data_IF_625067707393
#
_entry.id   IF_625067707393
#
_cell.length_a   1.000
_cell.length_b   1.000
_cell.length_c   1.000
_cell.angle_alpha   90.00
_cell.angle_beta   90.00
_cell.angle_gamma   90.00
#
_symmetry.space_group_name_H-M   'P 1'
#
loop_
_entity.id
_entity.type
_entity.pdbx_description
1 polymer ?
#
# COMPACT_ATOMS: atom_id res chain seq x y z
N UNK A 1 -3.13 18.63 -8.15
CA UNK A 1 -4.14 17.41 -8.60
C UNK A 1 -3.97 16.52 -7.48
N UNK A 2 -5.42 16.27 -6.95
CA UNK A 2 -5.51 15.38 -6.21
C UNK A 2 -5.76 13.88 -6.26
N UNK A 3 -5.48 13.42 -5.84
CA UNK A 3 -5.37 12.14 -5.61
C UNK A 3 -5.88 11.17 -5.06
N UNK A 4 -6.77 10.30 -5.34
CA UNK A 4 -7.34 9.35 -3.94
C UNK A 4 -6.82 7.54 -4.34
N UNK A 5 -6.43 7.09 -3.55
CA UNK A 5 -5.91 5.68 -3.55
C UNK A 5 -6.42 4.53 -2.62
N UNK A 6 -6.89 3.47 -2.68
CA UNK A 6 -7.53 3.04 -1.82
C UNK A 6 -7.05 1.52 -2.15
N UNK A 7 -6.28 1.29 -0.92
CA UNK A 7 -5.63 -0.04 -1.28
C UNK A 7 -6.07 -1.27 -0.01
N UNK A 8 -5.94 -2.71 -0.65
CA UNK A 8 -5.92 -3.66 0.20
C UNK A 8 -4.88 -4.65 -0.14
N UNK A 9 -4.88 -5.83 0.98
CA UNK A 9 -4.33 -6.97 0.44
C UNK A 9 -5.00 -8.10 1.01
N UNK A 10 -5.11 -9.29 0.63
CA UNK A 10 -5.61 -10.11 1.01
C UNK A 10 -4.91 -11.66 0.91
N UNK A 11 -4.96 -12.81 2.13
CA UNK A 11 -4.10 -13.84 1.59
C UNK A 11 -5.03 -14.96 2.43
N UNK A 12 -5.32 -16.32 1.54
CA UNK A 12 -5.60 -17.14 1.73
C UNK A 12 -4.74 -18.37 2.89
N UNK A 13 -4.44 -17.85 3.68
CA UNK A 13 -3.48 -18.36 4.74
C UNK A 13 -2.72 -17.79 4.76
N UNK A 14 -1.85 -17.27 6.18
CA UNK A 14 -0.54 -16.57 6.41
C UNK A 14 0.48 -17.16 6.82
N UNK A 15 1.48 -17.90 6.38
CA UNK A 15 1.38 -17.92 4.74
C UNK A 15 0.58 -18.82 3.90
N UNK A 16 0.53 -18.01 2.80
CA UNK A 16 -0.38 -18.30 1.92
C UNK A 16 -0.99 -17.77 0.42
N UNK A 17 -1.64 -18.28 -0.73
CA UNK A 17 -1.36 -17.74 -1.72
C UNK A 17 -2.00 -15.87 -1.27
N UNK A 18 -1.74 -15.06 -2.20
CA UNK A 18 -2.39 -13.65 -1.93
C UNK A 18 -2.83 -12.80 -2.68
N UNK A 19 -3.59 -12.20 -2.80
CA UNK A 19 -3.53 -10.69 -3.78
C UNK A 19 -3.67 -9.84 -2.76
N UNK A 20 -3.66 -8.69 -4.22
CA UNK A 20 -3.56 -6.77 -4.09
C UNK A 20 -4.07 -6.38 -4.80
N UNK A 21 -4.73 -5.53 -4.62
CA UNK A 21 -5.39 -4.52 -5.47
C UNK A 21 -5.39 -2.92 -4.50
N UNK A 22 -5.75 -1.83 -5.71
CA UNK A 22 -5.63 -0.40 -5.63
C UNK A 22 -6.78 0.28 -6.73
N UNK A 23 -7.54 1.08 -6.24
CA UNK A 23 -8.23 2.06 -6.86
C UNK A 23 -7.64 3.27 -6.92
N UNK A 24 -7.50 3.87 -8.34
CA UNK A 24 -6.71 5.43 -8.07
C UNK A 24 -7.74 5.83 -8.73
N UNK A 25 -8.23 7.05 -8.17
CA UNK A 25 -9.75 8.02 -8.19
C UNK A 25 -8.80 9.90 -8.49
N UNK A 26 -8.82 9.67 -10.03
CA UNK A 26 -8.45 11.47 -10.16
C UNK A 26 -9.66 12.07 -10.80
N UNK A 27 -9.35 13.46 -11.47
CA UNK A 27 -10.63 13.73 -11.52
C UNK A 27 -11.16 13.35 -12.99
N UNK A 28 -12.38 12.75 -12.94
CA UNK A 28 -13.34 12.25 -13.61
C UNK A 28 -12.48 10.58 -14.03
N UNK A 29 -11.34 10.32 -13.49
CA UNK A 29 -10.92 9.06 -14.05
C UNK A 29 -11.10 8.10 -12.52
N UNK A 30 -11.39 6.65 -12.78
CA UNK A 30 -10.97 5.75 -12.10
C UNK A 30 -10.24 4.74 -12.53
N UNK A 31 -9.28 4.26 -12.71
CA UNK A 31 -8.10 3.22 -12.08
C UNK A 31 -8.19 1.84 -11.54
N UNK A 32 -8.13 0.83 -11.72
CA UNK A 32 -8.06 -0.30 -11.01
C UNK A 32 -7.20 -0.92 -11.34
N UNK A 33 -5.95 -1.13 -10.49
CA UNK A 33 -4.84 -2.13 -10.47
C UNK A 33 -5.03 -3.29 -9.76
N UNK A 34 -4.41 -4.62 -10.02
CA UNK A 34 -4.60 -5.79 -8.95
C UNK A 34 -3.98 -6.84 -9.43
N UNK A 35 -3.01 -7.65 -8.52
CA UNK A 35 -1.99 -8.90 -9.01
C UNK A 35 -1.89 -9.82 -7.79
N UNK A 36 -1.87 -10.92 -8.13
CA UNK A 36 -1.29 -11.96 -7.07
C UNK A 36 -0.38 -12.50 -7.10
N UNK A 37 -0.03 -13.33 -6.17
CA UNK A 37 1.26 -14.12 -5.40
C UNK A 37 0.92 -15.14 -4.83
N UNK A 38 1.84 -16.91 -5.19
CA UNK A 38 1.23 -18.04 -4.54
C UNK A 38 1.57 -18.20 -3.43
N UNK A 39 2.41 -17.71 -2.93
CA UNK A 39 3.30 -17.76 -1.55
C UNK A 39 3.43 -16.35 -1.00
N UNK A 40 2.71 -15.85 -0.35
CA UNK A 40 3.00 -14.58 0.43
C UNK A 40 2.18 -14.14 1.95
N UNK A 41 2.30 -13.03 2.35
CA UNK A 41 1.43 -12.98 4.04
C UNK A 41 0.70 -12.02 3.60
N UNK A 42 -0.44 -11.77 4.21
CA UNK A 42 -1.44 -10.48 4.27
C UNK A 42 -0.75 -9.04 4.73
N UNK A 43 0.23 -9.00 5.52
CA UNK A 43 1.56 -7.91 5.39
C UNK A 43 1.73 -7.35 4.17
N UNK A 44 2.11 -8.61 3.51
CA UNK A 44 3.59 -8.06 2.08
C UNK A 44 2.12 -7.43 1.26
N UNK A 45 1.27 -8.16 1.04
CA UNK A 45 -0.15 -8.11 0.10
C UNK A 45 -0.49 -6.08 -0.01
N UNK A 46 -0.75 -6.42 1.81
CA UNK A 46 -0.98 -4.66 1.76
C UNK A 46 0.24 -3.64 1.85
N UNK A 47 1.40 -4.03 1.98
CA UNK A 47 2.19 -3.06 1.22
C UNK A 47 2.81 -3.28 -0.16
N UNK A 48 2.23 -4.48 -0.81
CA UNK A 48 2.62 -4.30 -2.28
C UNK A 48 1.38 -3.16 -3.37
N UNK A 49 0.04 -3.49 -1.97
CA UNK A 49 -1.13 -3.00 -3.09
C UNK A 49 -0.60 -1.28 -3.19
N UNK A 50 0.06 -0.59 -1.86
CA UNK A 50 0.59 0.90 -1.47
C UNK A 50 1.57 1.44 -2.35
N UNK A 51 2.69 0.66 -2.69
CA UNK A 51 3.77 0.52 -3.24
C UNK A 51 3.31 0.46 -4.53
N UNK A 52 2.71 -0.26 -5.53
CA UNK A 52 2.36 -0.51 -7.18
C UNK A 52 0.94 0.80 -7.60
N UNK A 53 0.46 1.03 -6.48
CA UNK A 53 -0.17 2.39 -6.72
C UNK A 53 0.54 3.64 -6.91
N UNK A 54 1.25 3.97 -5.89
CA UNK A 54 2.54 4.94 -5.41
C UNK A 54 3.11 4.84 -6.99
N UNK A 55 3.64 3.19 -7.62
CA UNK A 55 4.87 4.02 -8.67
C UNK A 55 3.95 3.65 -9.67
N UNK A 56 2.43 3.61 -10.12
CA UNK A 56 1.04 3.97 -10.77
C UNK A 56 1.13 5.21 -11.09
N UNK A 57 1.17 6.08 -9.90
CA UNK A 57 0.97 7.66 -10.10
C UNK A 57 2.12 8.41 -10.68
N UNK A 58 3.69 7.86 -10.03
CA UNK A 58 4.87 8.21 -11.16
C UNK A 58 5.15 7.98 -12.41
N UNK A 59 4.53 7.09 -12.70
CA UNK A 59 5.00 6.33 -14.02
C UNK A 59 3.98 7.10 -14.78
N UNK A 60 2.83 7.71 -14.69
CA UNK A 60 1.75 8.26 -15.43
C UNK A 60 2.18 9.86 -15.77
N UNK A 61 2.92 10.55 -14.77
CA UNK A 61 3.26 11.95 -14.77
C UNK A 61 5.00 12.16 -15.08
N UNK A 62 5.49 11.56 -16.15
CA UNK A 62 6.92 11.92 -16.51
C UNK A 62 7.16 13.21 -16.29
N UNK A 63 6.85 13.99 -17.41
CA UNK A 63 6.75 15.67 -17.45
C UNK A 63 6.16 16.60 -16.39
N UNK A 64 5.75 16.52 -15.31
CA UNK A 64 5.37 17.48 -14.89
C UNK A 64 5.99 17.25 -13.16
N UNK A 65 6.78 17.69 -12.59
CA UNK A 65 7.56 17.85 -11.46
C UNK A 65 6.22 18.76 -10.38
N UNK A 66 4.98 19.27 -11.13
CA UNK A 66 4.16 19.45 -9.62
C UNK A 66 4.01 18.58 -8.57
N UNK A 67 4.10 19.10 -7.56
CA UNK A 67 3.59 18.35 -6.01
C UNK A 67 2.22 17.40 -6.44
N UNK A 68 2.01 16.26 -6.54
CA UNK A 68 0.76 16.12 -6.12
C UNK A 68 0.37 15.74 -4.59
N UNK A 69 -1.15 16.01 -4.61
CA UNK A 69 -1.41 15.31 -3.40
C UNK A 69 -2.35 14.34 -3.12
N UNK A 70 -1.65 13.67 -2.78
CA UNK A 70 -2.24 11.89 -2.48
C UNK A 70 -2.74 11.31 -1.70
N UNK A 71 -3.95 11.00 -1.62
CA UNK A 71 -5.07 10.70 -0.16
C UNK A 71 -4.31 9.47 -0.04
N UNK A 72 -4.11 8.58 0.59
CA UNK A 72 -4.13 6.78 0.93
C UNK A 72 -5.01 6.35 1.69
N UNK A 73 -5.94 5.34 1.39
CA UNK A 73 -6.96 5.05 2.43
C UNK A 73 -6.60 3.46 2.62
N UNK A 74 -6.51 3.03 3.73
CA UNK A 74 -6.13 1.48 3.56
C UNK A 74 -6.84 1.30 5.17
N UNK A 75 -7.22 -0.23 5.30
CA UNK A 75 -7.69 -0.79 6.52
C UNK A 75 -6.43 -1.25 7.20
N UNK A 76 -5.50 -1.20 7.08
CA UNK A 76 -4.22 -2.26 7.52
C UNK A 76 -3.81 -1.09 8.22
N UNK A 77 -3.90 -1.36 9.82
CA UNK A 77 -3.12 -0.84 10.92
C UNK A 77 -1.62 -0.98 11.01
N UNK A 78 -0.84 -1.99 10.28
CA UNK A 78 0.63 -2.42 9.94
C UNK A 78 1.17 -1.60 9.07
N UNK A 79 0.47 -0.89 7.90
CA UNK A 79 0.53 -0.09 6.66
C UNK A 79 0.53 1.25 7.64
N UNK A 80 0.12 1.67 7.99
CA UNK A 80 -0.07 2.78 8.53
C UNK A 80 0.44 3.23 9.75
N UNK A 81 0.85 2.49 10.69
CA UNK A 81 1.53 2.37 11.66
C UNK A 81 3.01 2.17 11.36
N UNK A 82 3.08 1.66 10.21
CA UNK A 82 4.81 1.08 9.83
C UNK A 82 5.17 2.70 9.16
N UNK A 83 4.40 3.23 8.66
CA UNK A 83 4.78 4.51 7.55
C UNK A 83 4.91 5.59 8.55
N UNK A 84 4.19 6.02 9.04
CA UNK A 84 3.84 6.96 9.78
C UNK A 84 4.63 7.25 11.26
N UNK A 85 4.80 5.96 11.72
CA UNK A 85 5.42 5.70 13.24
C UNK A 85 7.00 4.93 13.10
N UNK A 86 7.12 3.69 12.54
CA UNK A 86 7.59 2.70 13.08
C UNK A 86 9.29 3.02 12.06
N UNK A 87 8.68 3.69 10.86
CA UNK A 87 9.76 3.34 9.86
C UNK A 87 10.47 4.03 10.45
N UNK A 88 10.73 5.61 10.89
CA UNK A 88 11.76 6.60 11.16
C UNK A 88 13.02 5.89 12.29
N UNK A 89 12.00 4.86 13.15
CA UNK A 89 13.32 4.47 14.14
C UNK A 89 13.56 3.39 13.43
N UNK A 90 13.19 2.55 12.52
CA UNK A 90 13.61 1.75 11.89
C UNK A 90 15.05 2.25 10.85
N UNK A 91 14.60 3.14 10.47
CA UNK A 91 15.52 3.79 9.43
C UNK A 91 17.00 3.93 10.11
N UNK A 92 16.77 4.82 11.54
CA UNK A 92 17.88 5.10 12.43
C UNK A 92 18.63 3.83 12.87
N UNK A 93 17.96 2.98 13.48
CA UNK A 93 18.43 1.66 13.76
C UNK A 93 19.23 0.71 13.02
N UNK A 94 19.65 1.21 11.06
CA UNK A 94 19.87 0.46 10.12
C UNK A 94 19.21 -0.82 9.77
N UNK A 95 17.80 -0.29 9.93
CA UNK A 95 16.41 -1.53 9.73
C UNK A 95 16.81 -2.31 10.01
N UNK A 96 17.20 -2.79 11.79
CA UNK A 96 17.17 -3.76 12.80
C UNK A 96 15.97 -3.09 13.51
N UNK A 97 15.31 -4.30 14.55
CA UNK A 97 14.69 -4.11 15.24
C UNK A 97 15.97 -4.34 17.07
N UNK A 98 15.06 -3.85 17.73
CA UNK A 98 15.42 -3.68 19.71
C UNK A 98 16.65 -5.05 19.59
N UNK A 99 16.01 -6.50 19.11
CA UNK A 99 16.59 -7.65 19.48
C UNK A 99 17.60 -7.71 18.38
N UNK A 100 17.91 -6.71 17.15
CA UNK A 100 19.23 -6.43 16.45
C UNK A 100 18.82 -7.33 15.08
N UNK A 101 17.28 -7.81 15.39
CA UNK A 101 17.18 -8.37 13.95
C UNK A 101 16.57 -7.89 12.86
N UNK A 102 16.62 -8.21 11.27
CA UNK A 102 16.04 -7.58 10.57
C UNK A 102 14.67 -7.08 10.38
N UNK A 103 14.54 -6.38 10.47
CA UNK A 103 13.06 -5.47 10.23
C UNK A 103 12.11 -6.81 9.26
N UNK A 104 10.74 -7.45 9.59
CA UNK A 104 10.25 -7.75 8.84
C UNK A 104 10.21 -7.06 7.19
N UNK A 105 10.32 -7.52 6.23
CA UNK A 105 9.37 -7.01 4.80
C UNK A 105 10.73 -5.70 4.52
N UNK A 106 11.33 -5.55 5.14
CA UNK A 106 12.12 -4.86 4.90
C UNK A 106 12.94 -4.20 3.30
N UNK A 107 12.40 -5.27 2.82
CA UNK A 107 12.58 -5.32 1.17
C UNK A 107 11.52 -4.18 0.48
N UNK A 108 10.08 -4.37 1.10
CA UNK A 108 8.90 -3.68 0.54
C UNK A 108 8.88 -2.25 1.96
N UNK A 109 9.56 -2.25 2.44
CA UNK A 109 9.34 -0.95 3.45
C UNK A 109 10.48 -0.26 2.96
N UNK A 110 11.46 -0.45 2.56
CA UNK A 110 12.46 0.63 1.89
C UNK A 110 11.76 1.16 0.60
N UNK A 111 11.12 0.10 0.02
CA UNK A 111 10.49 0.75 -1.15
C UNK A 111 9.83 1.55 -1.16
N UNK A 112 8.72 1.07 0.02
CA UNK A 112 7.30 2.09 0.26
C UNK A 112 8.16 3.69 0.73
N UNK A 113 8.98 3.84 1.46
CA UNK A 113 9.94 4.82 1.42
C UNK A 113 10.30 5.86 0.81
N UNK A 114 10.80 5.25 0.02
CA UNK A 114 11.43 6.02 -1.87
C UNK A 114 10.33 6.58 -2.00
N UNK A 115 9.62 5.91 -2.41
CA UNK A 115 8.22 6.47 -2.80
C UNK A 115 7.58 7.81 -2.15
N UNK A 116 7.25 7.19 -0.58
CA UNK A 116 6.64 8.62 0.40
C UNK A 116 7.64 9.99 -0.02
N UNK A 117 8.86 9.92 -0.13
CA UNK A 117 9.76 10.99 -0.25
C UNK A 117 9.67 11.92 -1.28
N UNK A 118 9.21 11.02 -2.62
CA UNK A 118 9.20 12.16 -3.05
C UNK A 118 8.06 12.89 -3.47
N UNK A 119 6.72 12.09 -2.82
CA UNK A 119 5.48 12.81 -2.89
C UNK A 119 5.09 12.85 -1.72
N UNK A 120 3.70 13.78 -1.57
CA UNK A 120 3.25 14.48 -0.32
C UNK A 120 2.13 14.08 -0.42
N UNK A 121 1.87 12.32 0.97
CA UNK A 121 1.11 11.47 0.74
C UNK A 121 0.42 11.96 2.15
N UNK A 122 -0.76 11.61 2.07
CA UNK A 122 -1.50 11.62 3.75
C UNK A 122 -2.05 10.32 3.96
N UNK A 123 -2.07 9.95 4.68
CA UNK A 123 -2.67 8.29 5.29
C UNK A 123 -3.80 8.72 6.12
N UNK A 124 -4.47 7.64 5.68
CA UNK A 124 -5.66 7.69 6.48
C UNK A 124 -6.26 5.92 6.50
N UNK A 125 -6.47 5.84 7.70
CA UNK A 125 -6.98 4.61 8.21
C UNK A 125 -8.39 4.79 7.74
N UNK A 126 -8.88 3.86 7.18
CA UNK A 126 -10.38 3.21 7.56
C UNK A 126 -10.89 2.12 8.08
N UNK A 127 -11.76 1.82 8.76
CA UNK A 127 -11.91 1.02 9.38
C UNK A 127 -12.75 -0.13 8.62
N UNK A 128 -12.55 -1.53 8.60
CA UNK A 128 -12.87 -2.86 7.85
C UNK A 128 -14.47 -2.82 7.82
N UNK A 129 -14.85 -2.93 7.15
CA UNK A 129 -16.11 -3.12 7.01
C UNK A 129 -17.00 -1.79 7.87
N UNK A 130 -16.44 -0.73 7.02
CA UNK A 130 -17.48 0.36 7.80
C UNK A 130 -17.79 1.05 6.20
N UNK A 131 -19.02 0.22 5.69
CA UNK A 131 -19.73 0.66 4.44
C UNK A 131 -19.02 1.74 3.57
N UNK A 132 -17.69 1.73 3.78
CA UNK A 132 -17.48 2.42 2.16
C UNK A 132 -17.12 2.37 1.11
N UNK A 133 -17.76 2.28 0.33
CA UNK A 133 -18.02 1.35 -1.35
C UNK A 133 -16.77 1.53 -1.49
N UNK A 134 -15.83 2.06 -2.15
CA UNK A 134 -14.65 2.23 -2.53
C UNK A 134 -13.58 1.03 -2.01
N UNK A 135 -13.68 1.14 -0.54
CA UNK A 135 -13.12 -0.06 0.64
C UNK A 135 -13.48 -1.78 0.11
N UNK A 136 -14.82 -1.58 0.46
CA UNK A 136 -15.26 -2.92 0.18
C UNK A 136 -15.14 -3.28 -1.70
N UNK A 137 -15.27 -2.46 -2.61
CA UNK A 137 -14.61 -2.53 -3.89
C UNK A 137 -13.22 -3.54 -4.21
N UNK A 138 -12.17 -2.39 -3.38
CA UNK A 138 -10.87 -2.69 -3.64
C UNK A 138 -10.98 -4.48 -2.50
N UNK A 139 -11.47 -4.31 -1.57
CA UNK A 139 -11.47 -5.57 -0.87
C UNK A 139 -11.80 -7.01 -1.55
N UNK A 140 -12.95 -6.49 -2.25
CA UNK A 140 -13.20 -7.53 -3.33
C UNK A 140 -12.13 -7.88 -4.60
N UNK A 141 -11.73 -6.96 -5.09
CA UNK A 141 -10.59 -7.01 -6.15
C UNK A 141 -9.16 -7.45 -5.31
N UNK A 142 -8.79 -7.32 -4.39
CA UNK A 142 -7.50 -8.36 -3.62
C UNK A 142 -8.37 -9.72 -3.76
N UNK A 143 -9.00 -10.18 -2.98
CA UNK A 143 -9.66 -11.53 -3.28
C UNK A 143 -9.88 -12.20 -4.73
N UNK A 144 -10.25 -11.55 -5.26
CA UNK A 144 -10.80 -11.95 -6.97
C UNK A 144 -8.96 -12.37 -7.60
N UNK A 145 -7.86 -11.97 -7.20
CA UNK A 145 -6.68 -11.74 -7.56
C UNK A 145 -6.04 -12.61 -7.14
N UNK A 146 -6.59 -13.24 -5.78
CA UNK A 146 -5.60 -14.20 -4.78
C UNK A 146 -5.50 -15.30 -5.68
N UNK A 147 -4.54 -15.93 -6.05
CA UNK A 147 -4.31 -17.31 -7.07
C UNK A 147 -4.86 -18.36 -6.14
N UNK A 148 -5.20 -19.28 -7.16
CA UNK A 148 -6.39 -20.13 -6.54
C UNK A 148 -5.34 -21.56 -6.76
#
# INVERSE_FOLDING_TARGET
MKIKIYTDGACAGNPGPGGWAAIILTEGNKKEIFGGKKLTTNNRMELTAAIKALEYCVEKEDNQPSLKQIEIYTDSTYVKEGITVWINTWEKNNWKTADKKNVKNVDLWKKLKELVKSNQIEWNWIKSHSKNPMNDLVDELAKKATPI
#
